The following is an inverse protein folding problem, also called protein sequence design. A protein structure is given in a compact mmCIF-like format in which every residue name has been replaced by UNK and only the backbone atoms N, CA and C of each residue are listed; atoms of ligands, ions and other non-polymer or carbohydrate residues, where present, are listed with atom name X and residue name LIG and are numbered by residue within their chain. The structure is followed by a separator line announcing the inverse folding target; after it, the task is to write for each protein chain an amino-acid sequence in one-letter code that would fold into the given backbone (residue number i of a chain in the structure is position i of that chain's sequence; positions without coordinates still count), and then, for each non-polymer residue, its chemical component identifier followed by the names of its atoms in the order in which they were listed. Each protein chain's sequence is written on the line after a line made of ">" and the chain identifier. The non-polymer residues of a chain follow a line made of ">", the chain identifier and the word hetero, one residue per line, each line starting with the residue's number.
data_IF_155370953644
#
_entry.id   IF_155370953644
#
_cell.length_a   1.000
_cell.length_b   1.000
_cell.length_c   1.000
_cell.angle_alpha   90.00
_cell.angle_beta   90.00
_cell.angle_gamma   90.00
#
_symmetry.space_group_name_H-M   'P 1'
#
loop_
_entity.id
_entity.type
_entity.pdbx_description
1 polymer ?
#
# COMPACT_ATOMS: atom_id res chain seq x y z
N UNK A 1 26.22 -23.67 5.58
CA UNK A 1 26.17 -22.75 6.63
C UNK A 1 24.70 -22.45 7.06
N UNK A 2 24.74 -22.61 9.18
CA UNK A 2 23.58 -22.35 9.50
C UNK A 2 22.93 -21.04 9.37
N UNK A 3 21.42 -20.81 9.60
CA UNK A 3 20.89 -19.70 9.28
C UNK A 3 20.61 -18.73 9.97
N UNK A 4 21.43 -17.01 10.03
CA UNK A 4 21.50 -16.63 10.73
C UNK A 4 20.73 -15.58 11.27
N UNK A 5 19.74 -15.94 10.13
CA UNK A 5 18.20 -15.66 10.34
C UNK A 5 17.40 -16.00 11.16
N UNK A 6 17.33 -17.66 10.74
CA UNK A 6 16.78 -18.24 12.38
C UNK A 6 17.23 -18.10 13.31
N UNK A 7 18.61 -18.32 13.85
CA UNK A 7 18.81 -18.30 14.91
C UNK A 7 19.02 -16.83 15.61
N UNK A 8 19.09 -15.43 14.39
CA UNK A 8 18.56 -14.08 15.50
C UNK A 8 16.92 -14.23 16.03
N UNK A 9 15.99 -14.85 15.26
CA UNK A 9 14.71 -15.20 15.67
C UNK A 9 14.43 -16.81 16.53
N UNK A 10 14.95 -16.81 17.12
CA UNK A 10 15.07 -17.90 17.60
C UNK A 10 14.72 -17.80 19.64
N UNK A 11 13.64 -17.99 19.73
CA UNK A 11 12.55 -17.74 21.10
C UNK A 11 12.45 -16.58 21.38
N UNK A 12 12.36 -15.29 20.47
CA UNK A 12 12.22 -13.94 20.48
C UNK A 12 10.85 -14.36 20.69
N UNK A 13 10.49 -12.55 21.13
CA UNK A 13 9.19 -12.26 21.25
C UNK A 13 9.14 -10.91 20.19
N UNK A 14 7.90 -11.14 19.26
CA UNK A 14 7.79 -10.13 18.48
C UNK A 14 6.51 -9.73 18.53
N UNK A 15 6.38 -8.34 18.68
CA UNK A 15 5.30 -7.57 18.31
C UNK A 15 5.14 -6.50 16.94
N UNK A 16 3.76 -7.05 16.61
CA UNK A 16 3.00 -6.45 15.27
C UNK A 16 1.80 -5.77 15.51
N UNK A 17 2.28 -4.60 15.15
CA UNK A 17 1.13 -3.76 14.66
C UNK A 17 0.64 -3.42 13.40
N UNK A 18 -0.85 -3.68 12.90
CA UNK A 18 -1.29 -3.57 11.38
C UNK A 18 -1.26 -5.53 11.29
N UNK A 19 -0.78 -5.98 12.39
CA UNK A 19 -1.29 -7.71 12.25
C UNK A 19 -2.67 -7.99 11.22
N UNK A 20 -3.44 -7.35 10.74
CA UNK A 20 -4.80 -7.44 10.51
C UNK A 20 -4.68 -7.15 8.49
N UNK A 21 -3.80 -6.52 8.60
CA UNK A 21 -3.40 -6.00 7.21
C UNK A 21 -2.75 -7.02 6.17
N UNK A 22 -2.71 -6.41 4.95
CA UNK A 22 -2.01 -7.28 4.27
C UNK A 22 -0.93 -7.68 4.09
N UNK A 23 0.51 -6.96 4.74
CA UNK A 23 1.64 -7.19 5.09
C UNK A 23 1.91 -7.80 6.37
N UNK A 24 0.78 -7.13 7.39
CA UNK A 24 1.04 -7.76 8.78
C UNK A 24 1.13 -9.41 8.71
N UNK A 25 -0.18 -9.78 7.75
CA UNK A 25 -0.60 -11.57 7.50
C UNK A 25 0.62 -12.12 6.67
N UNK A 26 1.11 -11.37 5.77
CA UNK A 26 2.42 -11.99 5.40
C UNK A 26 3.68 -12.22 6.12
N UNK A 27 3.70 -11.11 7.53
CA UNK A 27 5.15 -11.28 7.83
C UNK A 27 4.75 -12.36 9.23
N UNK A 28 3.58 -12.37 9.68
CA UNK A 28 2.74 -13.51 10.56
C UNK A 28 3.07 -14.81 10.06
N UNK A 29 2.82 -14.82 8.69
CA UNK A 29 2.80 -16.59 7.90
C UNK A 29 4.54 -16.78 8.45
N UNK A 30 4.98 -15.99 7.66
CA UNK A 30 6.55 -15.90 7.13
C UNK A 30 7.42 -16.47 8.45
N UNK A 31 6.94 -15.17 9.77
CA UNK A 31 7.63 -15.60 10.79
C UNK A 31 7.28 -17.38 11.23
N UNK A 32 5.95 -17.39 11.49
CA UNK A 32 5.21 -18.94 12.01
C UNK A 32 6.03 -19.99 11.07
N UNK A 33 6.54 -19.85 9.81
CA UNK A 33 6.74 -20.90 8.74
C UNK A 33 8.19 -21.11 8.46
N UNK A 34 9.16 -20.41 8.93
CA UNK A 34 10.45 -20.19 8.59
C UNK A 34 11.44 -19.44 9.83
N UNK A 35 11.07 -19.33 10.66
CA UNK A 35 11.37 -19.04 12.64
C UNK A 35 11.21 -20.09 13.32
N UNK A 36 11.49 -19.68 14.10
CA UNK A 36 11.20 -19.89 15.63
C UNK A 36 11.38 -19.19 16.69
N UNK A 37 10.11 -18.53 16.19
CA UNK A 37 9.57 -17.29 17.51
C UNK A 37 9.16 -17.96 18.64
N UNK A 38 9.07 -16.91 19.97
CA UNK A 38 8.27 -17.75 21.34
C UNK A 38 7.19 -16.94 21.17
N UNK A 39 6.75 -16.04 21.02
CA UNK A 39 5.59 -15.41 20.99
C UNK A 39 5.33 -14.48 20.05
N UNK A 40 4.16 -14.08 19.09
CA UNK A 40 3.84 -12.97 18.63
C UNK A 40 2.62 -12.74 19.13
N UNK A 41 3.01 -11.03 19.55
CA UNK A 41 1.75 -10.13 20.21
C UNK A 41 1.66 -9.21 18.93
N UNK A 42 -0.18 -9.46 18.90
CA UNK A 42 -0.71 -8.63 17.85
C UNK A 42 -1.26 -7.15 18.63
N UNK A 43 -1.21 -6.06 17.89
CA UNK A 43 -2.14 -5.20 18.43
C UNK A 43 -3.37 -5.06 17.44
N UNK A 44 -4.12 -5.15 17.85
CA UNK A 44 -5.47 -5.45 17.41
C UNK A 44 -6.63 -4.39 18.01
N UNK A 45 -7.02 -3.46 17.34
CA UNK A 45 -7.98 -2.16 17.61
C UNK A 45 -9.00 -3.12 18.73
N UNK A 46 -8.99 -2.90 20.02
CA UNK A 46 -10.70 -3.25 20.37
C UNK A 46 -11.30 -2.34 20.47
N UNK A 47 -12.76 -3.13 20.35
CA UNK A 47 -13.73 -2.11 21.19
C UNK A 47 -14.25 -1.53 22.19
N UNK A 48 -13.63 -2.33 23.44
CA UNK A 48 -13.57 -2.03 24.38
C UNK A 48 -12.46 -1.75 25.40
N UNK A 49 -12.06 -1.11 26.38
CA UNK A 49 -10.67 -0.66 26.52
C UNK A 49 -10.08 -1.27 28.55
N UNK A 50 -10.95 -1.94 28.83
CA UNK A 50 -10.31 -2.79 30.18
C UNK A 50 -9.95 -4.12 29.71
N UNK A 51 -9.56 -4.59 28.32
CA UNK A 51 -8.71 -5.84 27.96
C UNK A 51 -7.39 -5.55 27.73
N UNK A 52 -7.19 -4.11 27.65
CA UNK A 52 -5.69 -3.50 27.00
C UNK A 52 -4.81 -3.18 27.78
N UNK A 53 -5.02 -2.62 28.66
CA UNK A 53 -3.64 -2.92 29.78
C UNK A 53 -3.41 -3.71 30.83
N UNK A 54 -4.09 -5.33 30.73
CA UNK A 54 -3.43 -6.36 30.57
C UNK A 54 -2.57 -6.99 30.00
N UNK A 55 -2.91 -6.68 28.44
CA UNK A 55 -2.16 -7.23 27.30
C UNK A 55 -0.93 -6.30 27.71
N UNK A 56 -1.28 -5.23 27.56
CA UNK A 56 0.19 -4.31 27.49
C UNK A 56 1.14 -4.86 28.58
N UNK A 57 0.57 -5.17 30.44
CA UNK A 57 1.22 -5.58 30.99
C UNK A 57 2.30 -7.31 30.50
N UNK A 58 1.27 -7.88 30.21
CA UNK A 58 1.88 -8.79 29.47
C UNK A 58 3.01 -9.06 28.70
N UNK A 59 2.93 -8.35 27.66
CA UNK A 59 3.99 -7.49 26.63
C UNK A 59 5.25 -7.31 27.49
N UNK A 60 5.14 -6.72 28.34
CA UNK A 60 6.08 -5.95 29.14
C UNK A 60 7.04 -7.92 30.12
N UNK A 61 6.17 -8.49 30.86
CA UNK A 61 6.47 -9.20 31.48
C UNK A 61 6.83 -10.45 30.48
N UNK A 62 6.77 -10.34 29.49
CA UNK A 62 7.38 -11.45 28.22
C UNK A 62 8.51 -10.92 27.25
N UNK A 63 8.86 -9.64 27.62
CA UNK A 63 10.28 -9.15 27.38
C UNK A 63 10.10 -8.95 25.66
N UNK A 64 9.53 -7.80 25.08
CA UNK A 64 9.26 -7.99 23.62
C UNK A 64 10.65 -7.80 23.24
N UNK A 65 11.35 -8.20 22.03
CA UNK A 65 12.60 -8.26 21.31
C UNK A 65 12.63 -7.31 20.25
N UNK A 66 11.40 -7.75 19.47
CA UNK A 66 11.38 -7.11 17.71
C UNK A 66 9.97 -6.49 17.76
N UNK A 67 9.83 -5.37 17.13
CA UNK A 67 8.60 -4.27 16.80
C UNK A 67 8.34 -4.78 15.16
N UNK A 68 7.69 -5.26 14.87
CA UNK A 68 7.33 -4.60 13.23
C UNK A 68 5.86 -3.43 13.76
N UNK A 69 6.36 -2.24 13.26
CA UNK A 69 5.18 -1.26 13.08
C UNK A 69 4.26 -1.36 11.59
N UNK A 70 3.92 -2.21 11.30
CA UNK A 70 2.91 -1.85 9.85
C UNK A 70 1.40 -1.43 10.03
N UNK A 71 1.37 -0.51 11.19
CA UNK A 71 -0.08 -0.01 11.48
C UNK A 71 0.18 1.07 11.00
N UNK A 72 -0.68 1.63 9.50
CA UNK A 72 -0.87 2.98 9.18
C UNK A 72 -1.76 2.94 8.27
N UNK A 73 -2.10 4.19 7.88
CA UNK A 73 -3.05 4.25 6.86
C UNK A 73 -2.50 4.92 5.58
N UNK A 74 -2.91 3.94 4.44
CA UNK A 74 -2.15 4.54 3.03
C UNK A 74 -3.84 5.67 2.56
N UNK A 75 -4.55 6.31 2.95
CA UNK A 75 -5.98 6.67 2.44
C UNK A 75 -5.34 8.28 2.14
N UNK A 76 -5.36 8.62 0.71
CA UNK A 76 -5.31 9.95 0.70
C UNK A 76 -5.96 10.83 0.51
N UNK A 77 -6.92 9.92 0.19
CA UNK A 77 -8.67 10.80 0.59
C UNK A 77 -8.92 11.17 1.89
N UNK A 78 -7.94 10.73 3.46
CA UNK A 78 -8.03 10.63 4.67
C UNK A 78 -8.10 12.31 4.83
N UNK A 79 -8.69 13.20 5.77
CA UNK A 79 -8.25 14.74 6.37
C UNK A 79 -7.36 14.81 6.62
N UNK A 80 -6.16 16.00 7.64
CA UNK A 80 -4.91 15.91 8.21
C UNK A 80 -5.25 15.15 9.23
N UNK A 81 -6.40 15.59 10.05
CA UNK A 81 -6.59 15.36 11.37
C UNK A 81 -6.49 13.47 11.22
N UNK A 82 -6.78 12.63 11.02
CA UNK A 82 -7.22 11.46 10.61
C UNK A 82 -5.73 11.04 10.24
N UNK A 83 -4.98 11.30 9.46
CA UNK A 83 -3.94 11.15 8.60
C UNK A 83 -2.73 11.28 10.32
N UNK A 84 -2.92 12.35 10.69
CA UNK A 84 -1.67 12.60 11.61
C UNK A 84 -1.95 11.90 12.59
N UNK A 85 -3.55 11.15 12.99
CA UNK A 85 -3.30 10.46 14.14
C UNK A 85 -3.13 9.19 14.09
N UNK A 86 -3.32 8.23 12.75
CA UNK A 86 -3.11 7.30 12.34
C UNK A 86 -1.56 7.13 12.36
N UNK A 87 -0.77 7.77 11.59
CA UNK A 87 0.12 7.37 10.67
C UNK A 87 1.60 8.38 11.62
N UNK A 88 1.42 9.21 12.44
CA UNK A 88 2.34 10.01 13.60
C UNK A 88 2.15 9.83 15.14
N UNK A 89 0.82 9.76 15.34
CA UNK A 89 0.52 9.18 16.50
C UNK A 89 0.34 8.98 17.02
N UNK A 90 -0.27 7.27 16.42
CA UNK A 90 -0.07 6.11 16.18
C UNK A 90 1.53 5.58 16.20
N UNK A 91 2.13 5.42 16.14
CA UNK A 91 3.58 5.22 15.54
C UNK A 91 4.50 6.16 16.85
N UNK A 92 4.13 7.39 17.28
CA UNK A 92 4.83 7.95 18.55
C UNK A 92 4.37 7.16 19.83
N UNK A 93 2.90 6.57 20.10
CA UNK A 93 2.67 5.90 20.83
C UNK A 93 3.58 4.84 20.91
N UNK A 94 3.45 4.00 20.13
CA UNK A 94 3.97 2.63 19.63
C UNK A 94 6.04 2.97 20.38
N UNK A 95 6.21 3.88 19.66
CA UNK A 95 8.01 4.14 20.27
C UNK A 95 7.95 4.09 21.62
N UNK A 96 6.66 5.41 22.74
CA UNK A 96 6.70 5.90 23.65
C UNK A 96 6.72 4.43 24.89
N UNK A 97 5.63 3.68 24.11
CA UNK A 97 5.46 2.61 24.66
C UNK A 97 7.03 1.36 24.93
N UNK A 98 7.74 1.50 23.73
CA UNK A 98 8.73 0.88 23.68
C UNK A 98 9.90 1.33 24.42
N UNK A 99 9.68 2.84 24.78
CA UNK A 99 11.14 3.22 25.44
C UNK A 99 11.93 2.97 26.63
N UNK A 100 10.73 1.87 27.31
CA UNK A 100 11.01 1.51 28.72
C UNK A 100 11.65 -0.53 28.24
N UNK A 101 11.55 -0.80 27.00
CA UNK A 101 12.01 -1.86 26.86
C UNK A 101 13.28 -2.31 26.92
N UNK A 102 13.99 -3.23 27.85
CA UNK A 102 15.57 -3.12 28.14
C UNK A 102 15.54 -4.38 26.98
N UNK A 103 15.05 -5.02 26.35
CA UNK A 103 15.49 -6.21 25.65
C UNK A 103 15.36 -6.12 24.38
N UNK A 104 15.01 -4.76 24.18
CA UNK A 104 14.78 -4.48 22.40
C UNK A 104 15.91 -5.12 21.39
N UNK A 105 15.59 -5.90 20.50
CA UNK A 105 16.92 -6.17 19.36
C UNK A 105 16.46 -5.37 18.11
N UNK A 106 15.35 -5.15 17.86
CA UNK A 106 15.04 -4.55 16.39
C UNK A 106 14.00 -3.67 16.92
N UNK A 107 13.67 -2.54 15.87
CA UNK A 107 12.39 -1.69 16.05
C UNK A 107 12.24 -1.38 14.28
N UNK A 108 11.44 -1.91 13.84
CA UNK A 108 11.30 -1.55 12.29
C UNK A 108 9.71 -1.04 11.86
N UNK A 109 9.94 0.38 11.36
CA UNK A 109 9.01 0.93 11.09
C UNK A 109 8.71 0.87 9.53
N UNK A 110 7.72 0.04 9.52
CA UNK A 110 7.24 0.23 7.41
C UNK A 110 6.47 1.43 7.08
N UNK A 111 7.41 2.17 6.38
CA UNK A 111 6.89 3.88 5.33
C UNK A 111 6.15 3.18 4.05
N UNK A 112 5.92 3.95 3.26
CA UNK A 112 5.71 4.18 2.05
C UNK A 112 6.76 4.81 1.24
N UNK A 113 7.02 4.58 0.12
CA UNK A 113 7.81 5.55 -0.76
C UNK A 113 7.22 6.84 -0.94
N UNK A 114 5.95 6.89 -1.01
CA UNK A 114 5.13 7.90 -1.17
C UNK A 114 5.06 9.39 -0.10
N UNK A 115 5.93 8.66 0.77
CA UNK A 115 5.84 9.53 1.91
C UNK A 115 7.07 10.89 1.64
N UNK A 116 8.12 10.78 1.03
CA UNK A 116 9.02 11.44 0.45
C UNK A 116 8.51 11.83 -1.17
N UNK A 117 7.61 11.78 -1.43
CA UNK A 117 7.56 12.11 -3.25
C UNK A 117 7.39 13.37 -3.58
N UNK A 118 7.76 14.52 -2.83
CA UNK A 118 8.26 15.22 -3.05
C UNK A 118 9.44 15.70 -3.78
N UNK A 119 10.47 14.79 -3.32
CA UNK A 119 12.03 14.65 -4.12
C UNK A 119 11.74 13.82 -5.57
N UNK A 120 12.57 14.25 -6.15
CA UNK A 120 12.41 12.91 -7.52
C UNK A 120 13.25 12.01 -7.66
N UNK A 121 14.64 12.61 -6.21
CA UNK A 121 15.52 11.38 -5.95
C UNK A 121 14.97 11.25 -4.49
N UNK A 122 14.61 9.77 -4.23
CA UNK A 122 14.03 9.34 -2.79
C UNK A 122 15.67 8.35 -2.29
N UNK A 123 16.28 8.51 -1.22
CA UNK A 123 17.57 8.41 -1.09
C UNK A 123 16.80 7.13 0.43
N UNK A 124 17.78 6.77 0.79
CA UNK A 124 18.00 5.45 1.87
C UNK A 124 18.41 6.55 2.93
N UNK A 125 17.32 7.48 3.27
CA UNK A 125 17.88 8.58 4.72
C UNK A 125 16.80 8.38 5.09
N UNK A 126 16.70 8.77 6.51
CA UNK A 126 15.78 9.93 7.48
C UNK A 126 15.40 10.94 7.12
N UNK A 127 14.76 11.49 6.61
CA UNK A 127 14.65 12.87 6.01
C UNK A 127 13.89 13.56 7.27
N UNK A 128 14.68 14.53 7.53
CA UNK A 128 14.14 16.05 8.39
C UNK A 128 12.39 16.26 7.99
N UNK A 129 11.64 16.21 9.08
CA UNK A 129 10.29 16.76 8.66
C UNK A 129 10.15 18.54 8.44
N UNK A 130 9.36 18.84 7.85
CA UNK A 130 9.62 20.27 7.85
C UNK A 130 8.71 20.81 8.89
N UNK A 131 8.11 19.80 9.85
CA UNK A 131 7.78 20.70 11.14
C UNK A 131 7.49 19.55 11.98
N UNK A 132 7.98 19.74 13.16
CA UNK A 132 8.43 18.99 14.89
C UNK A 132 6.72 18.40 14.89
N UNK A 133 7.25 16.79 14.58
CA UNK A 133 6.02 15.78 14.75
C UNK A 133 5.11 16.32 16.13
N UNK A 134 5.76 16.63 16.95
CA UNK A 134 5.20 16.47 18.06
C UNK A 134 3.50 17.72 18.16
N UNK A 135 4.21 19.09 17.87
CA UNK A 135 3.92 20.07 17.43
C UNK A 135 2.64 20.18 16.57
N UNK A 136 2.89 19.22 15.58
CA UNK A 136 1.93 18.98 14.53
C UNK A 136 0.53 17.94 15.37
N UNK A 137 1.48 17.00 15.86
CA UNK A 137 0.21 16.23 17.02
C UNK A 137 -0.31 16.98 17.91
N UNK A 138 -0.33 18.23 18.32
CA UNK A 138 -0.93 18.93 19.37
C UNK A 138 -2.15 19.90 18.17
N UNK A 139 -1.38 20.74 17.44
CA UNK A 139 -2.36 21.36 16.24
C UNK A 139 -3.05 20.47 15.81
N UNK A 140 -3.53 19.71 16.04
CA UNK A 140 -4.15 18.56 15.23
C UNK A 140 -5.40 18.16 16.09
N UNK A 141 -4.88 18.32 17.34
CA UNK A 141 -5.49 17.74 18.53
C UNK A 141 -6.31 18.77 19.18
N UNK A 142 -5.56 20.21 19.43
CA UNK A 142 -6.70 21.39 19.21
C UNK A 142 -7.77 21.42 18.31
N UNK A 143 -7.39 20.97 16.94
CA UNK A 143 -8.67 21.21 16.27
C UNK A 143 -9.80 20.42 15.84
N UNK A 144 -9.40 19.16 17.00
CA UNK A 144 -10.80 18.44 17.61
C UNK A 144 -11.13 18.77 18.90
N UNK A 145 -12.74 19.17 18.94
CA UNK A 145 -13.07 20.08 20.17
C UNK A 145 -13.60 19.20 21.17
N UNK A 146 -12.81 18.27 21.10
CA UNK A 146 -12.94 17.29 22.36
C UNK A 146 -11.58 16.74 23.07
N UNK A 147 -11.21 17.55 24.32
CA UNK A 147 -10.64 16.58 25.29
C UNK A 147 -8.92 16.40 25.48
N UNK A 148 -8.19 17.77 26.02
CA UNK A 148 -7.41 17.33 27.16
C UNK A 148 -5.65 17.03 26.95
N UNK A 149 -5.28 17.95 27.26
CA UNK A 149 -4.18 17.86 27.59
C UNK A 149 -3.30 16.72 28.29
N UNK A 150 -1.94 16.30 27.98
CA UNK A 150 -0.98 15.99 28.60
C UNK A 150 0.41 16.00 28.55
N UNK A 151 0.83 16.88 29.06
CA UNK A 151 2.43 17.19 29.43
C UNK A 151 3.40 16.12 28.89
N UNK A 152 4.25 16.49 28.54
CA UNK A 152 5.63 15.45 28.93
C UNK A 152 6.58 16.69 28.11
N UNK A 153 6.91 17.33 28.63
CA UNK A 153 8.30 18.18 28.18
C UNK A 153 9.61 17.20 28.69
N UNK A 154 10.23 16.60 27.34
CA UNK A 154 11.10 15.89 27.47
C UNK A 154 11.58 16.17 26.13
N UNK A 155 12.49 17.36 26.04
CA UNK A 155 13.90 17.73 25.33
C UNK A 155 14.48 16.55 25.57
N UNK A 156 14.59 15.38 25.16
CA UNK A 156 15.95 14.06 25.03
C UNK A 156 16.29 14.43 23.71
N UNK A 157 17.07 15.43 22.63
CA UNK A 157 17.67 15.01 21.80
C UNK A 157 18.33 14.13 21.78
N UNK A 158 18.13 12.57 21.19
CA UNK A 158 18.92 11.75 20.81
C UNK A 158 20.17 11.62 20.24
N UNK A 159 21.20 11.85 20.63
CA UNK A 159 22.44 11.15 20.51
C UNK A 159 22.54 10.46 18.93
N UNK A 160 23.19 11.43 17.82
CA UNK A 160 23.28 11.29 16.53
C UNK A 160 23.43 9.75 15.98
N UNK A 161 22.22 9.27 16.22
CA UNK A 161 21.76 8.07 15.73
C UNK A 161 20.82 8.35 14.54
N UNK A 162 21.26 7.11 13.23
CA UNK A 162 21.39 7.50 12.03
C UNK A 162 20.00 6.11 11.58
N UNK A 163 19.04 5.96 11.91
CA UNK A 163 18.45 4.64 11.45
C UNK A 163 18.69 4.35 10.46
N UNK A 164 19.25 2.96 10.29
CA UNK A 164 18.84 1.89 8.99
C UNK A 164 17.58 2.30 8.17
N UNK A 165 17.95 2.95 6.99
CA UNK A 165 16.43 3.09 5.99
C UNK A 165 17.02 2.10 4.63
N UNK A 166 15.68 1.38 4.32
CA UNK A 166 15.67 0.42 3.34
C UNK A 166 14.67 0.58 2.29
N UNK A 167 15.28 1.14 1.02
CA UNK A 167 13.73 1.25 0.11
C UNK A 167 14.00 0.23 -0.24
N UNK A 168 12.40 -0.15 -0.81
CA UNK A 168 11.98 -1.38 -1.64
C UNK A 168 11.67 -0.47 -2.99
N UNK A 169 11.92 -0.70 -4.25
CA UNK A 169 11.61 -0.38 -5.40
C UNK A 169 12.16 -1.69 -6.60
N UNK A 170 10.73 -1.20 -7.63
CA UNK A 170 11.08 -1.86 -8.89
C UNK A 170 11.90 -1.51 -10.00
N UNK A 171 12.47 -0.16 -9.59
CA UNK A 171 13.48 0.69 -10.38
C UNK A 171 14.41 -0.27 -11.21
N UNK A 172 15.03 -1.99 -10.64
CA UNK A 172 16.14 -1.50 -11.32
C UNK A 172 15.45 -3.14 -12.09
N UNK A 173 14.04 -3.56 -12.00
CA UNK A 173 13.59 -4.95 -12.87
C UNK A 173 12.43 -4.69 -13.72
N UNK A 174 12.12 -5.71 -14.03
CA UNK A 174 11.11 -5.99 -15.25
C UNK A 174 9.67 -5.15 -14.93
N UNK A 175 9.73 -4.90 -13.64
CA UNK A 175 8.07 -4.11 -13.50
C UNK A 175 8.37 -2.73 -12.80
N UNK A 176 9.50 -1.90 -12.95
CA UNK A 176 9.34 -0.52 -13.62
C UNK A 176 9.36 -0.45 -15.16
N UNK A 177 8.08 0.08 -15.22
CA UNK A 177 7.60 0.21 -16.93
C UNK A 177 6.79 1.44 -16.70
N UNK A 178 6.80 2.26 -18.20
CA UNK A 178 5.51 3.12 -17.93
C UNK A 178 4.13 2.59 -18.21
N UNK A 179 3.58 3.65 -17.85
CA UNK A 179 1.76 3.51 -17.77
C UNK A 179 1.40 2.73 -19.08
N UNK A 180 1.83 3.43 -20.04
CA UNK A 180 1.85 2.92 -21.48
C UNK A 180 2.38 1.07 -22.11
N UNK A 181 3.43 0.76 -21.45
CA UNK A 181 3.86 -0.52 -21.33
C UNK A 181 3.11 -1.48 -20.60
N UNK A 182 2.82 -1.05 -19.53
CA UNK A 182 2.29 -1.68 -18.49
C UNK A 182 0.49 -1.98 -19.30
N UNK A 183 -0.05 -1.17 -19.64
CA UNK A 183 -1.68 -1.62 -20.16
C UNK A 183 -0.97 -2.69 -21.64
N UNK A 184 -0.36 -2.39 -22.23
CA UNK A 184 -0.07 -3.04 -23.34
C UNK A 184 0.08 -4.97 -23.09
N UNK A 185 1.04 -4.90 -21.85
CA UNK A 185 1.60 -6.15 -20.98
C UNK A 185 -0.09 -6.87 -20.29
N UNK A 186 -0.61 -5.98 -19.99
CA UNK A 186 -1.90 -5.90 -19.14
C UNK A 186 -3.10 -6.80 -20.10
N UNK A 187 -2.60 -6.16 -21.09
CA UNK A 187 -3.62 -6.11 -22.49
C UNK A 187 -3.55 -8.08 -22.83
N UNK A 188 -2.31 -8.00 -23.22
CA UNK A 188 -1.37 -8.97 -23.92
C UNK A 188 -1.61 -9.98 -23.21
N UNK A 189 -1.45 -9.78 -22.11
CA UNK A 189 -1.24 -11.02 -20.96
C UNK A 189 -2.33 -12.19 -20.77
N UNK A 190 -2.85 -11.94 -21.59
CA UNK A 190 -5.00 -13.60 -21.36
C UNK A 190 -5.51 -12.95 -20.85
N UNK A 191 -5.57 -11.51 -20.03
CA UNK A 191 -6.22 -11.23 -18.84
C UNK A 191 -7.58 -11.28 -18.80
N UNK A 192 -8.18 -11.78 -18.42
CA UNK A 192 -10.09 -12.58 -18.40
C UNK A 192 -10.03 -11.96 -17.56
N UNK A 193 -11.50 -10.88 -18.11
CA UNK A 193 -12.48 -9.64 -17.85
C UNK A 193 -13.08 -9.31 -16.73
N UNK A 194 -13.12 -8.65 -16.16
CA UNK A 194 -14.15 -8.95 -15.13
C UNK A 194 -15.35 -8.55 -14.93
N UNK A 195 -16.50 -9.16 -14.31
CA UNK A 195 -17.69 -9.14 -14.50
C UNK A 195 -18.25 -8.02 -14.95
N UNK A 196 -17.83 -7.33 -13.92
CA UNK A 196 -18.31 -5.71 -14.36
C UNK A 196 -18.01 -4.58 -15.53
N UNK A 197 -16.58 -5.32 -16.43
CA UNK A 197 -16.86 -4.55 -17.78
C UNK A 197 -17.43 -4.57 -18.81
N UNK A 198 -17.89 -3.35 -19.03
CA UNK A 198 -19.18 -2.47 -19.87
C UNK A 198 -18.25 -2.39 -21.32
N UNK A 199 -17.08 -2.56 -21.39
CA UNK A 199 -16.58 -2.32 -22.69
C UNK A 199 -15.17 -2.44 -22.94
N UNK A 200 -14.10 -2.50 -24.02
CA UNK A 200 -12.68 -2.88 -23.82
C UNK A 200 -11.98 -1.72 -22.93
N UNK A 201 -11.47 -2.11 -22.14
CA UNK A 201 -10.16 -1.26 -21.65
C UNK A 201 -10.18 0.07 -22.89
N UNK A 202 -9.73 0.85 -23.02
CA UNK A 202 -8.79 1.90 -23.21
C UNK A 202 -8.21 3.09 -22.77
N UNK A 203 -7.25 3.48 -22.60
CA UNK A 203 -6.40 4.53 -21.91
C UNK A 203 -5.70 5.33 -22.99
N UNK A 204 -6.18 6.73 -22.89
CA UNK A 204 -5.64 7.39 -23.74
C UNK A 204 -4.81 8.21 -22.59
N UNK A 205 -3.65 8.85 -22.83
CA UNK A 205 -2.83 9.55 -21.91
C UNK A 205 -2.49 10.66 -22.92
N UNK A 206 -2.58 12.20 -21.94
CA UNK A 206 -2.41 13.34 -23.31
C UNK A 206 -1.79 13.96 -21.96
N UNK A 207 -0.82 14.71 -22.62
CA UNK A 207 -0.06 15.70 -22.25
C UNK A 207 -0.10 17.23 -21.63
N UNK A 208 -1.58 17.61 -22.70
CA UNK A 208 -2.33 18.56 -22.47
C UNK A 208 -3.43 18.65 -21.78
N UNK A 209 -3.53 19.58 -21.06
CA UNK A 209 -4.49 19.62 -20.06
C UNK A 209 -6.19 20.70 -20.76
N UNK A 210 -5.73 21.22 -21.63
CA UNK A 210 -7.08 21.92 -22.31
C UNK A 210 -7.42 20.17 -22.95
N UNK A 211 -6.64 19.68 -23.85
CA UNK A 211 -6.75 18.29 -24.85
C UNK A 211 -7.68 17.70 -23.96
N UNK A 212 -7.00 17.18 -22.69
CA UNK A 212 -7.77 16.26 -21.78
C UNK A 212 -9.05 16.55 -21.22
N UNK A 213 -9.33 17.83 -20.45
CA UNK A 213 -10.71 18.28 -20.43
C UNK A 213 -11.69 18.45 -21.68
N UNK A 214 -11.42 18.79 -22.97
CA UNK A 214 -12.02 18.39 -24.11
C UNK A 214 -12.32 16.71 -24.55
N UNK A 215 -11.58 15.95 -24.08
CA UNK A 215 -11.72 14.47 -24.42
C UNK A 215 -12.17 13.81 -23.64
N UNK A 216 -12.29 14.20 -22.22
CA UNK A 216 -13.34 13.77 -20.80
C UNK A 216 -14.28 14.23 -21.52
N UNK A 217 -14.43 15.70 -21.84
CA UNK A 217 -15.93 15.63 -22.25
C UNK A 217 -16.65 14.88 -22.98
N UNK A 218 -16.29 14.44 -24.07
CA UNK A 218 -16.48 13.68 -25.16
C UNK A 218 -16.67 12.65 -24.96
N UNK A 219 -15.43 12.14 -24.56
CA UNK A 219 -15.94 10.43 -24.53
C UNK A 219 -16.51 10.22 -23.08
N UNK A 220 -16.42 10.51 -22.31
CA UNK A 220 -17.09 10.34 -20.93
C UNK A 220 -17.84 10.72 -20.13
N UNK A 221 -17.68 12.57 -20.21
CA UNK A 221 -19.20 13.28 -19.80
C UNK A 221 -20.15 13.27 -19.92
N UNK A 222 -20.23 13.57 -21.57
CA UNK A 222 -21.60 13.60 -22.51
C UNK A 222 -22.11 12.72 -22.56
N UNK A 223 -21.17 11.41 -22.76
CA UNK A 223 -21.96 10.22 -23.42
C UNK A 223 -22.53 9.83 -21.83
N UNK A 224 -21.99 10.21 -21.15
CA UNK A 224 -22.46 9.43 -19.53
C UNK A 224 -23.74 9.94 -19.29
N UNK A 225 -24.13 11.52 -19.07
CA UNK A 225 -25.18 11.90 -19.17
C UNK A 225 -26.19 11.54 -20.25
N UNK A 226 -25.88 11.16 -21.49
CA UNK A 226 -27.03 10.54 -22.44
C UNK A 226 -27.71 9.65 -22.37
N UNK A 227 -26.55 8.78 -21.98
CA UNK A 227 -27.15 7.55 -21.50
C UNK A 227 -27.53 7.25 -20.30
N UNK A 228 -27.44 8.60 -18.94
CA UNK A 228 -28.33 8.39 -17.79
C UNK A 228 -29.88 8.79 -18.17
N UNK A 229 -29.69 9.80 -19.57
CA UNK A 229 -31.14 10.99 -19.79
C UNK A 229 -32.11 9.32 -20.51
N UNK A 230 -31.27 8.51 -21.11
CA UNK A 230 -32.05 7.18 -22.13
C UNK A 230 -32.53 6.46 -20.72
N UNK A 231 -32.03 5.66 -19.29
CA UNK A 231 -31.70 4.74 -18.65
C UNK A 231 -33.34 5.63 -18.17
N UNK A 232 -33.44 7.17 -17.59
CA UNK A 232 -34.59 7.49 -17.02
C UNK A 232 -35.54 7.50 -17.86
N UNK A 233 -35.99 7.56 -19.09
CA UNK A 233 -36.70 7.48 -20.03
C UNK A 233 -37.14 6.62 -19.99
N UNK A 234 -36.60 5.49 -19.52
CA UNK A 234 -36.87 3.68 -19.66
C UNK A 234 -37.40 3.40 -18.25
N UNK A 235 -37.56 4.51 -17.55
CA UNK A 235 -37.41 4.14 -15.98
C UNK A 235 -36.40 3.63 -15.07
N UNK A 236 -34.98 3.75 -15.43
CA UNK A 236 -34.05 3.23 -14.94
C UNK A 236 -33.66 4.62 -13.71
N UNK A 237 -32.52 4.05 -13.12
CA UNK A 237 -32.13 5.49 -12.44
C UNK A 237 -30.41 5.29 -12.91
N UNK A 238 -29.91 6.73 -13.06
CA UNK A 238 -28.64 6.92 -13.60
C UNK A 238 -27.62 6.27 -13.05
N UNK A 239 -26.60 6.44 -13.53
CA UNK A 239 -25.54 5.08 -12.93
C UNK A 239 -24.34 5.39 -13.61
N UNK A 240 -24.23 6.08 -15.10
CA UNK A 240 -22.69 6.41 -15.75
C UNK A 240 -22.30 7.86 -15.03
N UNK A 241 -22.89 8.55 -15.13
CA UNK A 241 -22.44 9.77 -14.37
C UNK A 241 -22.01 9.90 -13.00
N UNK A 242 -22.48 8.63 -12.16
CA UNK A 242 -22.24 8.18 -10.29
C UNK A 242 -20.56 7.65 -10.85
N UNK A 243 -20.88 6.67 -11.37
CA UNK A 243 -19.36 6.06 -11.78
C UNK A 243 -18.39 6.79 -12.29
N UNK A 244 -18.60 7.60 -13.13
CA UNK A 244 -17.55 8.72 -14.11
C UNK A 244 -17.06 10.05 -12.42
N UNK A 245 -18.03 10.05 -12.15
CA UNK A 245 -18.01 10.78 -10.96
C UNK A 245 -16.81 10.56 -9.77
N UNK A 246 -16.72 9.27 -9.87
CA UNK A 246 -16.13 8.54 -8.83
C UNK A 246 -14.49 8.33 -9.32
N UNK A 247 -14.56 7.95 -10.58
CA UNK A 247 -13.55 8.40 -11.06
C UNK A 247 -12.91 9.43 -10.90
N UNK A 248 -13.42 9.94 -11.48
CA UNK A 248 -13.09 11.77 -11.05
C UNK A 248 -11.98 12.09 -9.93
N UNK A 249 -13.07 11.56 -9.01
CA UNK A 249 -12.44 11.96 -7.77
C UNK A 249 -11.10 11.00 -7.68
N UNK A 250 -11.05 9.75 -7.76
CA UNK A 250 -9.70 8.68 -7.71
C UNK A 250 -8.88 9.12 -8.38
N UNK A 251 -9.06 9.55 -10.15
CA UNK A 251 -8.11 10.53 -10.71
C UNK A 251 -7.44 11.88 -10.22
N UNK A 252 -8.06 12.66 -9.47
CA UNK A 252 -7.54 13.63 -8.54
C UNK A 252 -6.68 13.46 -8.20
N UNK A 253 -6.80 12.30 -7.17
CA UNK A 253 -5.87 11.96 -6.06
C UNK A 253 -4.66 11.18 -6.93
N UNK A 254 -4.85 10.29 -7.51
CA UNK A 254 -3.87 9.41 -8.04
C UNK A 254 -3.35 10.50 -9.40
N UNK A 255 -3.58 11.39 -9.64
CA UNK A 255 -2.74 12.09 -10.81
C UNK A 255 -1.23 12.49 -10.65
N UNK A 256 -1.34 12.99 -9.63
CA UNK A 256 -0.16 13.34 -9.10
C UNK A 256 1.09 12.25 -8.72
N UNK A 257 0.76 10.50 -8.83
CA UNK A 257 1.49 9.34 -8.87
C UNK A 257 1.49 8.88 -9.86
N UNK A 258 0.99 9.54 -11.01
CA UNK A 258 0.46 8.70 -12.20
C UNK A 258 1.65 9.27 -13.30
N UNK A 259 1.78 10.69 -12.91
CA UNK A 259 2.52 11.91 -13.80
C UNK A 259 4.04 11.80 -13.86
N UNK A 260 4.09 11.44 -12.49
CA UNK A 260 5.63 11.49 -12.10
C UNK A 260 6.35 10.52 -11.78
N UNK A 261 7.53 10.50 -11.96
CA UNK A 261 8.55 9.34 -11.54
C UNK A 261 9.89 9.61 -10.96
N UNK A 262 9.91 8.81 -10.20
CA UNK A 262 10.64 8.51 -8.84
C UNK A 262 12.34 8.14 -9.17
N UNK A 263 13.20 8.52 -8.94
CA UNK A 263 14.39 7.31 -8.86
C UNK A 263 14.69 7.20 -7.11
N UNK A 264 14.11 5.88 -6.72
CA UNK A 264 14.40 5.18 -5.35
C UNK A 264 15.46 4.61 -5.45
N UNK A 265 16.57 5.10 -4.53
CA UNK A 265 17.54 4.23 -4.36
C UNK A 265 17.46 3.00 -3.78
N UNK A 266 18.07 2.40 -3.45
CA UNK A 266 18.31 0.75 -2.97
C UNK A 266 19.19 0.03 -2.66
N UNK A 267 20.67 1.12 -2.33
CA UNK A 267 21.48 0.17 -2.02
C UNK A 267 21.63 -0.50 -1.42
N UNK A 268 21.31 -0.29 0.41
CA UNK A 268 21.22 -1.20 1.59
C UNK A 268 20.60 -2.96 1.12
N UNK A 269 19.51 -2.46 0.56
CA UNK A 269 18.51 -3.64 -0.19
C UNK A 269 19.48 -4.79 -0.72
N UNK A 270 20.35 -3.82 -1.81
CA UNK A 270 21.32 -4.96 -2.18
C UNK A 270 22.44 -5.17 -1.65
N UNK A 271 22.65 -4.14 -0.76
CA UNK A 271 23.79 -5.00 -0.01
C UNK A 271 23.29 -5.99 1.16
N UNK A 272 21.81 -6.01 1.24
CA UNK A 272 21.70 -7.12 2.38
C UNK A 272 21.51 -8.55 1.55
N UNK A 273 21.16 -8.28 -0.05
CA UNK A 273 21.06 -9.41 -0.71
C UNK A 273 22.13 -9.88 -0.65
N UNK A 274 23.37 -9.56 -1.09
CA UNK A 274 24.61 -9.85 -1.15
C UNK A 274 24.77 -10.75 0.24
N UNK A 275 24.95 -10.24 1.06
CA UNK A 275 24.93 -11.14 2.67
C UNK A 275 24.61 -12.38 2.91
N UNK A 276 23.15 -12.48 2.16
CA UNK A 276 22.19 -13.34 2.51
C UNK A 276 23.14 -15.27 1.92
N UNK A 277 23.04 -16.02 2.26
CA UNK A 277 23.34 -17.35 2.17
C UNK A 277 22.98 -17.96 0.73
N UNK A 278 22.77 -18.84 0.22
CA UNK A 278 21.76 -19.35 -0.98
C UNK A 278 21.17 -20.06 -1.07
N UNK A 279 20.59 -20.74 0.88
CA UNK A 279 19.45 -21.02 1.25
C UNK A 279 18.76 -20.27 1.86
N UNK A 280 19.21 -18.65 2.00
CA UNK A 280 18.57 -18.05 2.95
C UNK A 280 17.90 -17.07 1.51
N UNK A 281 18.59 -16.73 0.51
CA UNK A 281 18.34 -16.56 -0.43
C UNK A 281 16.81 -17.45 -1.59
N UNK A 282 16.71 -18.42 -0.94
CA UNK A 282 15.83 -19.40 -1.47
C UNK A 282 14.81 -18.93 -0.32
N UNK A 283 15.15 -19.12 0.79
CA UNK A 283 13.95 -19.01 1.56
C UNK A 283 13.32 -18.05 1.82
N UNK A 284 13.95 -16.37 1.85
CA UNK A 284 13.58 -15.16 2.16
C UNK A 284 13.79 -14.09 1.02
N UNK A 285 13.53 -14.65 -0.27
CA UNK A 285 13.58 -14.05 -1.30
C UNK A 285 13.10 -12.56 -1.63
N UNK A 286 13.93 -11.66 -1.43
CA UNK A 286 13.39 -10.27 -1.94
C UNK A 286 13.57 -9.40 -3.24
N UNK A 287 14.24 -10.76 -3.80
CA UNK A 287 14.95 -9.86 -5.16
C UNK A 287 14.13 -10.06 -6.19
N UNK A 288 13.41 -8.16 -6.46
CA UNK A 288 12.30 -7.81 -7.59
C UNK A 288 13.03 -8.22 -8.80
N UNK A 289 13.50 -8.68 -9.14
CA UNK A 289 14.69 -9.12 -10.17
C UNK A 289 14.29 -10.33 -11.14
N UNK A 290 13.75 -11.17 -10.02
CA UNK A 290 13.49 -12.79 -10.27
C UNK A 290 12.00 -12.61 -10.57
N UNK A 291 11.28 -11.61 -10.46
CA UNK A 291 9.87 -11.31 -10.66
C UNK A 291 9.67 -11.00 -12.08
N UNK A 292 9.33 -11.76 -12.98
CA UNK A 292 8.83 -11.74 -14.35
C UNK A 292 7.58 -10.99 -14.71
N UNK A 293 7.49 -9.64 -15.34
CA UNK A 293 6.44 -9.11 -15.17
C UNK A 293 4.75 -9.61 -15.46
N UNK A 294 5.15 -10.05 -16.78
CA UNK A 294 3.57 -11.13 -17.32
C UNK A 294 2.78 -11.81 -16.38
N UNK A 295 3.50 -12.88 -15.79
CA UNK A 295 3.49 -13.37 -14.79
C UNK A 295 2.94 -13.06 -13.48
N UNK A 296 4.02 -11.89 -13.00
CA UNK A 296 3.06 -11.00 -11.88
C UNK A 296 2.05 -10.41 -12.05
N UNK A 297 1.86 -9.80 -13.50
CA UNK A 297 0.45 -9.32 -13.76
C UNK A 297 -0.69 -9.98 -13.52
N UNK A 298 -0.25 -11.41 -14.29
CA UNK A 298 -1.48 -12.63 -14.56
C UNK A 298 -2.26 -12.69 -12.70
N UNK A 299 -0.99 -12.51 -12.09
CA UNK A 299 -0.91 -13.27 -10.74
C UNK A 299 -1.95 -11.97 -9.90
N UNK A 300 -1.62 -11.15 -10.36
CA UNK A 300 -2.41 -9.94 -9.46
C UNK A 300 -3.94 -9.58 -10.13
N UNK A 301 -3.86 -10.05 -11.34
CA UNK A 301 -5.42 -9.65 -12.05
C UNK A 301 -6.13 -11.02 -11.43
N UNK A 302 -5.87 -12.06 -11.34
CA UNK A 302 -6.82 -13.10 -10.99
C UNK A 302 -6.69 -12.95 -9.48
N UNK A 303 -5.95 -12.41 -8.56
CA UNK A 303 -5.50 -12.08 -7.07
C UNK A 303 -6.64 -10.84 -6.52
N UNK A 304 -6.86 -10.04 -7.91
CA UNK A 304 -7.57 -8.78 -7.70
C UNK A 304 -9.29 -9.58 -8.01
N UNK A 305 -9.49 -10.34 -8.63
CA UNK A 305 -10.68 -10.89 -9.07
C UNK A 305 -11.03 -11.64 -7.73
N UNK A 306 -10.86 -12.40 -7.58
CA UNK A 306 -11.08 -13.22 -6.14
C UNK A 306 -11.15 -12.77 -5.02
N UNK A 307 -10.16 -11.65 -4.43
CA UNK A 307 -9.86 -12.02 -3.12
C UNK A 307 -10.55 -10.28 -2.88
N UNK A 308 -10.32 -9.48 -4.01
CA UNK A 308 -10.37 -8.00 -3.53
C UNK A 308 -12.22 -7.97 -4.52
N UNK A 309 -12.78 -8.26 -5.63
CA UNK A 309 -13.63 -8.19 -6.10
C UNK A 309 -14.70 -9.31 -5.83
N UNK A 310 -14.00 -10.29 -5.30
CA UNK A 310 -14.77 -12.04 -4.52
C UNK A 310 -15.81 -12.41 -5.91
N UNK A 311 -15.22 -12.02 -7.30
CA UNK A 311 -15.99 -12.88 -8.23
C UNK A 311 -15.59 -14.33 -8.24
N UNK A 312 -16.93 -14.96 -8.65
CA UNK A 312 -16.54 -16.18 -8.83
C UNK A 312 -15.85 -16.79 -10.37
N UNK A 313 -14.74 -17.80 -9.83
CA UNK A 313 -13.78 -18.13 -10.52
C UNK A 313 -14.04 -19.28 -11.68
N UNK A 314 -15.28 -19.64 -11.35
CA UNK A 314 -15.82 -21.10 -12.55
C UNK A 314 -16.66 -20.12 -13.42
N UNK A 315 -16.95 -18.81 -13.61
CA UNK A 315 -17.16 -18.02 -14.51
C UNK A 315 -16.33 -17.18 -15.32
N UNK A 316 -15.01 -17.83 -14.94
CA UNK A 316 -14.24 -17.15 -15.73
C UNK A 316 -14.46 -16.96 -17.70
N UNK A 317 -14.71 -17.96 -18.10
CA UNK A 317 -14.88 -18.32 -19.49
C UNK A 317 -16.09 -17.84 -20.01
N UNK A 318 -17.00 -17.50 -19.25
CA UNK A 318 -18.26 -16.65 -19.87
C UNK A 318 -17.88 -15.18 -19.77
N UNK A 319 -17.22 -14.69 -18.80
CA UNK A 319 -16.49 -13.20 -19.12
C UNK A 319 -15.62 -12.83 -19.85
N UNK A 320 -14.72 -14.13 -20.15
CA UNK A 320 -14.05 -14.26 -21.57
C UNK A 320 -14.77 -14.01 -22.54
N UNK A 321 -15.54 -14.85 -22.52
CA UNK A 321 -16.79 -14.81 -24.20
C UNK A 321 -16.98 -13.83 -24.06
N UNK A 322 -17.73 -13.03 -23.82
CA UNK A 322 -17.74 -11.62 -23.05
C UNK A 322 -17.37 -10.47 -23.81
N UNK A 323 -16.02 -10.77 -23.18
CA UNK A 323 -14.85 -9.74 -23.32
C UNK A 323 -14.66 -9.51 -24.82
N UNK A 324 -14.26 -11.24 -25.55
CA UNK A 324 -14.28 -11.53 -27.00
C UNK A 324 -15.59 -10.60 -27.84
N UNK A 325 -16.52 -10.84 -27.39
CA UNK A 325 -17.80 -10.10 -28.26
C UNK A 325 -17.20 -8.65 -28.05
N UNK A 326 -17.22 -7.90 -27.51
CA UNK A 326 -16.69 -6.52 -26.92
C UNK A 326 -15.62 -6.10 -28.17
N UNK A 327 -14.63 -7.27 -27.92
CA UNK A 327 -13.30 -6.92 -28.93
C UNK A 327 -14.03 -6.84 -30.44
N UNK A 328 -14.53 -7.64 -30.54
CA UNK A 328 -15.50 -7.94 -32.17
C UNK A 328 -16.33 -6.66 -32.38
N UNK A 329 -16.93 -6.06 -31.21
CA UNK A 329 -17.73 -5.24 -31.67
C UNK A 329 -16.98 -4.09 -32.00
N UNK A 330 -15.96 -3.76 -30.85
CA UNK A 330 -14.81 -2.60 -31.42
C UNK A 330 -14.38 -2.33 -32.49
N UNK A 331 -13.58 -3.83 -32.91
CA UNK A 331 -13.42 -3.61 -34.27
C UNK A 331 -14.14 -2.96 -35.31
N UNK A 332 -15.38 -3.72 -35.44
CA UNK A 332 -16.57 -3.18 -36.29
C UNK A 332 -17.30 -1.60 -36.19
N UNK A 333 -16.87 -1.36 -35.20
CA UNK A 333 -16.77 0.05 -34.64
C UNK A 333 -15.92 1.25 -34.54
N UNK A 334 -14.90 0.83 -35.30
CA UNK A 334 -13.87 1.41 -35.08
C UNK A 334 -13.00 1.75 -36.78
N UNK A 335 -13.77 0.40 -36.92
CA UNK A 335 -12.80 0.14 -38.45
C UNK A 335 -11.53 -0.11 -38.30
N UNK A 336 -10.82 -0.66 -37.28
CA UNK A 336 -9.07 -0.82 -37.08
C UNK A 336 -8.86 -1.88 -37.76
#
# INVERSE_FOLDING_TARGET
>A
MASKIKEFYENKNVLLTGGTGYLGKLIIEKLLRTTNVKTIFLIVRSKQDIAFHKRISKMFEEQVNIVFHCGASLNMDSNLVEAVMTNINGTAAILDLMKGAESMDAFVLVSTAYSNCLNNVVDEIFYEPPIDPKLLIRIVEDMKPDLLNIMSNGSNNPVNYKPLVMNFSGNSSSLYMSIKDYTSLAANSGYLAFKKTIWKPMLIIIESEIKFLVLKCLLHTLPAYLFDLMFMIIGRKPKLSIVYKKLDKVMGVLHYFLVREWIIKNENVKALWEKLTPNDRITYNFDVRSVQAETYLRSLMDGLKKYTLKEDMSKAESHKARYERYMFCDLILLCD
#
